data_IF_250083274263
#
_entry.id   IF_250083274263
#
_cell.length_a   1.000
_cell.length_b   1.000
_cell.length_c   1.000
_cell.angle_alpha   90.00
_cell.angle_beta   90.00
_cell.angle_gamma   90.00
#
_symmetry.space_group_name_H-M   'P 1'
#
loop_
_entity.id
_entity.type
_entity.pdbx_description
1 polymer ?
#
# COMPACT_ATOMS: atom_id res chain seq x y z
N UNK A 1 6.14 -12.67 4.47
CA UNK A 1 7.51 -12.36 3.60
C UNK A 1 6.69 -11.07 2.35
N UNK A 2 5.87 -10.73 2.62
CA UNK A 2 5.56 -9.54 0.94
C UNK A 2 5.46 -8.55 2.36
N UNK A 3 4.39 -8.50 3.77
CA UNK A 3 4.38 -7.80 4.73
C UNK A 3 6.46 -7.12 4.76
N UNK A 4 6.81 -7.84 5.55
CA UNK A 4 8.37 -7.46 5.76
C UNK A 4 9.02 -6.49 4.59
N UNK A 5 8.84 -7.33 3.10
CA UNK A 5 9.42 -6.48 2.15
C UNK A 5 8.67 -5.31 1.69
N UNK A 6 7.35 -4.75 1.67
CA UNK A 6 6.61 -3.66 1.74
C UNK A 6 7.10 -2.89 2.64
N UNK A 7 7.27 -2.75 4.44
CA UNK A 7 7.35 -2.80 5.31
C UNK A 7 8.86 -1.76 4.85
N UNK A 8 9.77 -2.76 4.26
CA UNK A 8 11.21 -2.02 4.23
C UNK A 8 11.32 -1.22 3.46
N UNK A 9 10.33 -1.01 2.14
CA UNK A 9 10.29 -0.55 1.10
C UNK A 9 10.01 0.87 1.02
N UNK A 10 8.89 0.87 1.98
CA UNK A 10 8.03 2.02 1.73
C UNK A 10 7.78 2.44 3.23
N UNK A 11 8.70 2.11 4.33
CA UNK A 11 9.11 2.16 5.91
C UNK A 11 7.72 2.90 6.09
N UNK A 12 7.53 2.78 7.65
CA UNK A 12 5.70 2.93 7.99
C UNK A 12 4.61 4.01 7.11
N UNK A 13 3.53 3.37 6.82
CA UNK A 13 2.95 3.86 5.95
C UNK A 13 1.51 3.75 7.09
N UNK A 14 1.09 5.21 7.33
CA UNK A 14 -0.33 5.65 7.94
C UNK A 14 -1.45 5.74 6.91
N UNK A 15 -2.43 5.58 7.28
CA UNK A 15 -3.78 5.41 6.47
C UNK A 15 -4.70 6.27 6.98
N UNK A 16 -5.62 7.04 6.92
CA UNK A 16 -6.60 7.76 7.33
C UNK A 16 -7.86 6.58 6.92
N UNK A 17 -8.81 6.21 7.81
CA UNK A 17 -9.88 4.86 8.14
C UNK A 17 -10.71 5.09 6.35
N UNK A 18 -10.58 5.85 5.77
CA UNK A 18 -11.11 5.84 4.75
C UNK A 18 -10.97 5.44 3.68
N UNK A 19 -9.58 5.55 3.55
CA UNK A 19 -8.23 5.13 2.66
C UNK A 19 -7.87 3.27 3.06
N UNK A 20 -7.98 3.13 4.00
CA UNK A 20 -7.36 1.86 4.43
C UNK A 20 -8.70 0.88 4.08
N UNK A 21 -9.80 0.90 3.75
CA UNK A 21 -10.55 0.29 2.96
C UNK A 21 -10.10 -0.14 1.84
N UNK A 22 -9.90 0.72 1.32
CA UNK A 22 -9.11 1.09 -0.10
C UNK A 22 -7.40 0.04 -0.72
N UNK A 23 -6.93 0.69 0.60
CA UNK A 23 -5.76 -0.21 0.51
C UNK A 23 -5.58 -1.82 0.95
N UNK A 24 -6.78 -2.14 2.21
CA UNK A 24 -6.65 -3.25 2.20
C UNK A 24 -7.07 -3.86 1.23
N UNK A 25 -8.38 -3.82 0.28
CA UNK A 25 -8.41 -4.35 -1.08
C UNK A 25 -7.24 -4.71 -2.33
N UNK A 26 -6.45 -3.85 -1.82
CA UNK A 26 -5.05 -3.49 -3.19
C UNK A 26 -4.64 -4.45 -2.72
N UNK A 27 -3.38 -4.65 -1.70
CA UNK A 27 -2.84 -5.40 -0.94
C UNK A 27 -3.36 -6.84 -0.88
N UNK A 28 -4.37 -7.06 -0.47
CA UNK A 28 -4.62 -8.40 -0.61
C UNK A 28 -5.53 -9.17 -1.80
N UNK A 29 -6.08 -8.04 -2.89
CA UNK A 29 -6.58 -8.42 -4.18
C UNK A 29 -6.04 -8.07 -5.34
N UNK A 30 -4.85 -7.41 -5.28
CA UNK A 30 -4.54 -6.60 -6.40
C UNK A 30 -3.54 -7.70 -6.91
N UNK A 31 -3.16 -7.80 -8.34
CA UNK A 31 -1.74 -8.91 -8.85
C UNK A 31 -0.82 -8.23 -8.21
N UNK A 32 -0.47 -6.22 -8.37
CA UNK A 32 0.64 -5.75 -7.84
C UNK A 32 1.19 -6.36 -6.76
N UNK A 33 0.08 -6.81 -5.73
CA UNK A 33 0.16 -7.03 -4.35
C UNK A 33 0.03 -8.36 -3.67
N UNK A 34 0.03 -9.25 -4.49
CA UNK A 34 0.02 -10.81 -4.55
C UNK A 34 1.00 -11.53 -5.26
N UNK A 35 1.50 -10.79 -6.24
CA UNK A 35 2.34 -11.29 -7.20
C UNK A 35 3.96 -10.64 -6.49
N UNK A 36 5.11 -11.70 -6.25
CA UNK A 36 6.26 -11.18 -5.94
C UNK A 36 7.09 -10.51 -6.57
N UNK A 37 7.20 -11.10 -8.05
CA UNK A 37 7.18 -10.05 -9.29
C UNK A 37 7.06 -8.54 -9.17
N UNK A 38 6.02 -8.59 -8.26
CA UNK A 38 5.20 -7.12 -8.87
C UNK A 38 5.02 -6.12 -7.63
N UNK A 39 6.09 -6.97 -6.70
CA UNK A 39 5.84 -6.22 -5.29
C UNK A 39 6.51 -4.85 -4.96
N UNK A 40 7.12 -4.65 -6.11
CA UNK A 40 8.18 -3.15 -6.14
C UNK A 40 6.85 -1.88 -6.46
N UNK A 41 5.99 -2.59 -7.30
CA UNK A 41 4.92 -1.28 -8.38
C UNK A 41 3.87 -1.46 -6.92
N UNK A 42 3.58 -2.07 -6.10
CA UNK A 42 2.90 -2.09 -4.77
C UNK A 42 3.01 -0.99 -3.74
N UNK A 43 4.36 -1.52 -3.57
CA UNK A 43 5.21 -0.29 -2.52
C UNK A 43 4.74 0.99 -3.15
N UNK A 44 5.06 1.14 -4.27
CA UNK A 44 5.21 2.92 -5.03
C UNK A 44 3.89 3.22 -5.08
N UNK A 45 2.58 2.31 -5.61
CA UNK A 45 1.34 2.52 -5.10
C UNK A 45 0.82 2.85 -3.50
N UNK A 46 1.53 2.08 -2.85
CA UNK A 46 1.10 2.24 -1.05
C UNK A 46 1.39 3.52 -0.67
N UNK A 47 2.63 3.87 -1.22
CA UNK A 47 3.48 5.27 -0.93
C UNK A 47 2.56 6.13 -1.24
N UNK A 48 2.33 6.00 -2.78
CA UNK A 48 1.44 7.31 -3.57
C UNK A 48 0.08 7.30 -2.65
N UNK A 49 -0.33 6.46 -2.47
CA UNK A 49 -1.65 6.59 -1.60
C UNK A 49 -1.86 7.18 -0.08
N UNK A 50 0.03 6.81 0.34
CA UNK A 50 -0.59 7.11 1.86
C UNK A 50 0.27 8.63 1.62
N UNK A 51 0.41 9.66 0.90
CA UNK A 51 0.88 11.02 0.49
C UNK A 51 -0.09 11.68 -0.18
N UNK A 52 -1.33 10.94 -0.45
CA UNK A 52 -2.43 11.48 -1.71
C UNK A 52 -2.98 12.18 -0.80
N UNK A 53 -3.52 13.42 -0.96
CA UNK A 53 -4.36 14.55 0.30
C UNK A 53 -6.11 13.34 0.25
N UNK A 54 -6.61 12.86 -0.62
CA UNK A 54 -7.65 11.89 -0.25
C UNK A 54 -7.50 10.99 0.67
N UNK A 55 -5.98 10.39 1.08
CA UNK A 55 -6.04 9.33 2.00
C UNK A 55 -5.52 10.19 3.38
N UNK A 56 -4.83 11.35 3.53
CA UNK A 56 -4.67 12.37 4.09
C UNK A 56 -5.83 12.86 4.74
N UNK A 57 -6.88 13.37 3.84
CA UNK A 57 -8.01 13.43 4.53
C UNK A 57 -8.73 12.53 5.13
N UNK A 58 -9.20 12.79 6.45
CA UNK A 58 -9.84 12.57 7.69
C UNK A 58 -11.16 13.54 7.62
#
# INVERSE_FOLDING_TARGET
>A
KKEKFLKHLTGPLYFSPKCRKHVYRLYHNSRDCTTPAYYKRCARLLTRLAGSPRCLQS
#
